data_IF_466185761032
#
_entry.id   IF_466185761032
#
_cell.length_a   1.000
_cell.length_b   1.000
_cell.length_c   1.000
_cell.angle_alpha   90.00
_cell.angle_beta   90.00
_cell.angle_gamma   90.00
#
_symmetry.space_group_name_H-M   'P 1'
#
loop_
_entity.id
_entity.type
_entity.pdbx_description
1 polymer ?
#
# COMPACT_ATOMS: atom_id res chain seq x y z
N UNK A 1 -28.03 14.67 46.01
CA UNK A 1 -26.75 13.56 45.86
C UNK A 1 -26.60 12.94 44.32
N UNK A 2 -27.17 13.61 43.59
CA UNK A 2 -27.56 12.56 41.88
C UNK A 2 -26.42 13.34 40.87
N UNK A 3 -25.30 14.43 41.16
CA UNK A 3 -24.44 14.91 39.87
C UNK A 3 -23.24 14.82 40.06
N UNK A 4 -22.99 14.70 41.80
CA UNK A 4 -21.27 14.53 41.77
C UNK A 4 -20.94 13.64 41.95
N UNK A 5 -21.69 12.27 42.06
CA UNK A 5 -21.55 11.13 42.17
C UNK A 5 -21.63 10.27 40.41
N UNK A 6 -22.26 10.65 39.05
CA UNK A 6 -22.12 10.67 38.03
C UNK A 6 -20.69 11.17 37.47
N UNK A 7 -20.84 12.75 37.78
CA UNK A 7 -19.46 12.98 37.34
C UNK A 7 -18.03 12.19 37.83
N UNK A 8 -18.22 12.09 38.83
CA UNK A 8 -17.23 11.08 39.45
C UNK A 8 -17.16 9.34 38.77
N UNK A 9 -17.86 8.60 38.32
CA UNK A 9 -18.42 7.41 37.77
C UNK A 9 -18.05 7.48 36.61
N UNK A 10 -17.83 8.69 35.98
CA UNK A 10 -17.77 9.18 34.16
C UNK A 10 -16.08 9.49 34.63
N UNK A 11 -15.50 10.18 35.05
CA UNK A 11 -14.06 10.28 35.09
C UNK A 11 -13.35 9.41 35.30
N UNK A 12 -13.76 8.19 36.56
CA UNK A 12 -13.15 6.96 36.54
C UNK A 12 -13.04 6.28 35.22
N UNK A 13 -14.26 5.85 34.72
CA UNK A 13 -14.20 5.37 33.58
C UNK A 13 -13.76 5.76 32.20
N UNK A 14 -13.16 7.51 32.24
CA UNK A 14 -12.83 7.97 31.18
C UNK A 14 -10.95 7.88 31.77
N UNK A 15 -10.44 8.09 32.99
CA UNK A 15 -9.54 7.72 33.03
C UNK A 15 -8.40 5.88 33.40
N UNK A 16 -9.86 5.26 33.51
CA UNK A 16 -9.66 3.71 33.43
C UNK A 16 -9.77 3.21 31.72
N UNK A 17 -10.21 3.99 30.34
CA UNK A 17 -10.03 4.08 29.65
C UNK A 17 -9.20 4.43 29.00
N UNK A 18 -8.73 5.60 29.15
CA UNK A 18 -7.07 6.32 28.55
C UNK A 18 -5.94 5.14 29.25
N UNK A 19 -5.84 4.94 30.86
CA UNK A 19 -5.18 3.80 31.07
C UNK A 19 -4.81 3.20 30.42
N UNK A 20 -6.10 2.59 30.28
CA UNK A 20 -6.14 0.97 29.41
C UNK A 20 -5.66 1.16 27.70
N UNK A 21 -6.06 2.75 27.11
CA UNK A 21 -5.51 2.83 26.25
C UNK A 21 -3.62 3.21 26.03
N UNK A 22 -3.71 3.91 26.60
CA UNK A 22 -1.94 3.70 27.30
C UNK A 22 -1.04 2.71 27.47
N UNK A 23 -1.95 1.68 28.18
CA UNK A 23 -1.30 0.37 29.09
C UNK A 23 -1.37 -0.64 27.68
N UNK A 24 -2.15 -0.33 26.57
CA UNK A 24 -1.91 -1.04 25.26
C UNK A 24 -0.91 -0.54 24.88
N UNK A 25 0.01 1.06 24.95
CA UNK A 25 1.25 1.06 24.25
C UNK A 25 2.40 1.30 24.99
N UNK A 26 2.04 0.95 26.62
CA UNK A 26 3.22 0.98 27.26
C UNK A 26 3.36 -1.03 27.31
N UNK A 27 3.81 -1.38 26.24
CA UNK A 27 4.53 -2.44 25.66
C UNK A 27 5.85 -2.09 27.18
N UNK A 28 6.13 -3.06 28.21
CA UNK A 28 6.70 -2.83 28.80
C UNK A 28 8.38 -3.40 28.19
N UNK A 29 8.90 -2.14 27.48
CA UNK A 29 10.11 -2.18 26.42
C UNK A 29 11.17 -2.54 27.68
N UNK A 30 11.61 -3.53 27.90
CA UNK A 30 13.24 -3.51 28.84
C UNK A 30 14.09 -2.75 28.65
N UNK A 31 14.21 -1.79 28.84
CA UNK A 31 15.10 -0.94 28.33
C UNK A 31 16.70 -1.29 28.60
N UNK A 32 17.26 -1.35 27.20
CA UNK A 32 18.08 -1.75 26.66
C UNK A 32 18.82 -3.02 25.57
N UNK A 33 17.24 -3.82 25.11
CA UNK A 33 17.56 -4.52 24.40
C UNK A 33 16.81 -4.09 22.94
N UNK A 34 17.48 -4.30 21.54
CA UNK A 34 17.27 -3.91 20.15
C UNK A 34 15.45 -5.02 19.94
N UNK A 35 14.68 -4.79 19.72
CA UNK A 35 13.82 -5.19 19.33
C UNK A 35 13.47 -6.07 18.26
N UNK A 36 13.23 -7.26 18.19
CA UNK A 36 13.28 -8.45 17.09
C UNK A 36 12.14 -8.31 16.21
N UNK A 37 11.96 -7.90 14.93
CA UNK A 37 10.91 -8.00 14.23
C UNK A 37 11.08 -9.05 13.48
N UNK A 38 10.59 -10.57 13.16
CA UNK A 38 9.92 -11.02 11.94
C UNK A 38 9.46 -11.09 11.09
N UNK A 39 9.61 -11.46 10.09
CA UNK A 39 8.71 -11.09 8.72
C UNK A 39 8.83 -13.13 8.52
N UNK A 40 7.11 -13.33 8.94
CA UNK A 40 6.81 -14.68 9.30
C UNK A 40 6.59 -15.20 7.48
N UNK A 41 5.90 -14.61 6.93
CA UNK A 41 5.52 -14.70 5.57
C UNK A 41 6.29 -13.94 4.56
N UNK A 42 6.95 -14.68 3.21
CA UNK A 42 7.08 -13.56 2.34
C UNK A 42 5.84 -12.39 1.72
N UNK A 43 6.47 -11.37 1.02
CA UNK A 43 5.43 -10.62 0.06
C UNK A 43 5.65 -11.14 -1.28
N UNK A 44 4.60 -12.05 -1.63
CA UNK A 44 4.74 -12.80 -2.85
C UNK A 44 5.97 -13.27 -2.95
N UNK A 45 6.88 -13.24 -3.70
CA UNK A 45 7.98 -13.42 -4.10
C UNK A 45 9.23 -13.00 -3.46
N UNK A 46 9.18 -11.69 -2.61
CA UNK A 46 9.91 -11.07 -2.01
C UNK A 46 10.27 -10.91 -0.46
N UNK A 47 10.96 -10.26 -0.04
CA UNK A 47 11.19 -10.40 1.25
C UNK A 47 10.51 -9.26 2.00
N UNK A 48 9.83 -9.31 3.19
CA UNK A 48 9.30 -8.30 3.99
C UNK A 48 10.39 -7.31 4.57
N UNK A 49 11.42 -8.23 5.16
CA UNK A 49 12.39 -7.56 5.67
C UNK A 49 13.29 -6.25 4.72
N UNK A 50 13.44 -6.82 3.56
CA UNK A 50 14.12 -6.24 2.76
C UNK A 50 12.86 -4.37 2.15
N UNK A 51 11.67 -4.46 2.27
CA UNK A 51 11.02 -3.33 2.24
C UNK A 51 10.91 -2.85 3.79
N UNK A 52 10.77 -3.18 4.81
CA UNK A 52 10.86 -2.50 5.87
C UNK A 52 12.11 -1.90 6.72
N UNK A 53 13.28 -2.34 6.09
CA UNK A 53 14.77 -1.78 6.62
C UNK A 53 15.55 -0.53 5.72
N UNK A 54 14.58 -0.45 4.55
CA UNK A 54 14.43 1.27 3.60
C UNK A 54 13.92 2.15 4.17
N UNK A 55 12.56 1.87 5.28
CA UNK A 55 12.18 3.02 6.30
C UNK A 55 12.94 2.84 7.51
N UNK A 56 13.72 1.68 7.70
CA UNK A 56 15.07 2.26 8.50
C UNK A 56 16.25 3.43 8.55
N UNK A 57 16.13 3.83 7.37
CA UNK A 57 16.91 4.78 6.95
C UNK A 57 16.72 6.12 7.52
N UNK A 58 17.56 6.68 8.36
CA UNK A 58 17.19 8.02 9.27
C UNK A 58 16.74 7.67 10.84
N UNK A 59 16.26 6.45 10.88
CA UNK A 59 15.27 6.35 11.88
C UNK A 59 16.01 6.24 13.59
N UNK A 60 15.63 7.04 14.35
CA UNK A 60 16.56 7.09 15.42
C UNK A 60 16.16 6.24 16.30
N UNK A 61 15.00 5.07 16.04
CA UNK A 61 14.96 3.97 16.91
C UNK A 61 15.67 2.43 15.80
N UNK A 62 16.50 1.85 16.54
CA UNK A 62 16.99 0.64 16.13
C UNK A 62 16.06 -0.63 16.36
N UNK A 63 15.74 -1.52 15.38
CA UNK A 63 15.12 -2.76 15.28
C UNK A 63 16.07 -3.83 14.33
N UNK A 64 16.25 -4.88 15.12
CA UNK A 64 16.11 -6.27 14.28
C UNK A 64 15.31 -6.68 13.54
N UNK A 65 15.79 -7.07 12.03
CA UNK A 65 14.68 -7.45 11.16
C UNK A 65 15.06 -8.32 10.14
N UNK A 66 13.98 -9.75 10.64
CA UNK A 66 14.57 -11.00 9.96
C UNK A 66 13.52 -11.61 9.23
N UNK A 67 13.97 -12.83 8.25
CA UNK A 67 12.95 -13.40 7.90
C UNK A 67 13.04 -13.93 8.17
N UNK A 68 12.23 -15.01 8.72
CA UNK A 68 11.45 -16.25 9.15
C UNK A 68 12.70 -17.36 9.52
N UNK A 69 13.67 -18.06 8.03
CA UNK A 69 14.11 -18.40 8.35
C UNK A 69 15.83 -18.14 8.41
N UNK A 70 15.74 -17.35 9.15
CA UNK A 70 17.73 -16.25 9.24
C UNK A 70 17.13 -16.08 10.89
N UNK A 71 16.29 -16.47 11.64
CA UNK A 71 16.29 -16.61 12.76
C UNK A 71 16.49 -17.85 13.58
N UNK A 72 17.45 -17.24 14.54
CA UNK A 72 17.60 -17.97 15.83
C UNK A 72 16.55 -18.63 16.95
N UNK A 73 16.52 -19.71 17.30
CA UNK A 73 15.35 -20.54 17.35
C UNK A 73 15.22 -19.59 18.99
N UNK A 74 16.17 -19.71 19.53
CA UNK A 74 16.56 -19.10 21.17
C UNK A 74 16.39 -17.71 21.19
N UNK A 75 15.93 -16.82 20.32
CA UNK A 75 15.41 -15.78 20.24
C UNK A 75 13.86 -15.45 20.22
N UNK A 76 13.51 -15.05 21.34
CA UNK A 76 12.18 -14.77 21.13
C UNK A 76 12.00 -13.54 20.38
N UNK A 77 11.11 -13.54 19.38
CA UNK A 77 10.66 -12.08 18.44
C UNK A 77 9.93 -11.33 19.53
N UNK A 78 10.11 -9.51 19.53
CA UNK A 78 8.78 -9.12 19.94
C UNK A 78 7.64 -8.32 18.75
N UNK A 79 7.78 -8.65 17.36
CA UNK A 79 6.80 -8.61 16.58
C UNK A 79 6.41 -10.09 15.63
N UNK A 80 5.75 -10.25 15.15
CA UNK A 80 5.62 -11.15 13.84
C UNK A 80 4.69 -9.59 12.57
N UNK A 81 5.42 -10.45 11.49
CA UNK A 81 4.38 -9.33 10.54
C UNK A 81 4.15 -10.50 9.00
N UNK A 82 3.44 -10.35 8.89
CA UNK A 82 2.73 -11.78 7.94
C UNK A 82 2.12 -10.62 6.57
N UNK A 83 2.40 -10.99 5.57
CA UNK A 83 1.54 -10.76 4.69
C UNK A 83 0.10 -11.46 4.19
N UNK A 84 -1.11 -10.87 3.91
CA UNK A 84 -1.94 -11.43 4.14
C UNK A 84 -2.69 -12.41 2.79
N UNK A 85 -1.57 -12.53 1.78
CA UNK A 85 -1.77 -12.85 0.37
C UNK A 85 -1.39 -14.60 0.61
N UNK A 86 0.07 -14.35 1.46
CA UNK A 86 0.83 -15.70 1.65
C UNK A 86 0.59 -16.07 3.15
N UNK A 87 -0.57 -16.11 3.90
CA UNK A 87 -0.65 -16.24 5.06
C UNK A 87 -1.14 -17.39 4.99
N UNK A 88 -0.68 -18.57 5.51
CA UNK A 88 -1.10 -20.23 5.14
C UNK A 88 -1.89 -20.32 7.04
N UNK A 89 -3.33 -20.38 7.71
CA UNK A 89 -3.89 -20.41 8.66
C UNK A 89 -3.41 -21.45 9.26
N UNK A 90 -2.93 -22.83 8.83
CA UNK A 90 -2.33 -23.91 9.14
C UNK A 90 -0.51 -23.55 9.85
N UNK A 91 0.07 -22.71 9.60
CA UNK A 91 1.57 -22.57 9.77
C UNK A 91 1.89 -20.77 10.22
N UNK A 92 1.27 -20.64 11.35
CA UNK A 92 1.57 -19.58 12.33
C UNK A 92 2.72 -19.96 13.62
N UNK A 93 3.02 -18.87 14.05
CA UNK A 93 3.93 -19.03 14.88
C UNK A 93 2.97 -19.57 16.84
N UNK A 94 4.10 -20.08 16.92
CA UNK A 94 3.43 -19.74 18.62
C UNK A 94 3.62 -18.30 19.11
N UNK A 95 2.25 -18.16 19.94
CA UNK A 95 1.76 -16.70 20.22
C UNK A 95 2.19 -16.49 21.89
N UNK A 96 2.91 -15.30 21.90
CA UNK A 96 3.02 -15.20 23.68
C UNK A 96 2.24 -13.60 23.68
N UNK A 97 1.60 -13.78 24.96
CA UNK A 97 0.70 -12.72 25.14
C UNK A 97 1.52 -11.07 24.90
N UNK A 98 2.71 -10.86 24.89
CA UNK A 98 3.31 -9.55 24.64
C UNK A 98 3.89 -9.42 22.92
N UNK A 99 3.60 -10.06 22.16
CA UNK A 99 3.93 -9.77 20.78
C UNK A 99 2.86 -9.37 19.83
N UNK A 100 3.19 -8.81 19.50
CA UNK A 100 2.39 -8.13 17.99
C UNK A 100 2.25 -9.04 17.18
N UNK A 101 1.51 -9.43 16.39
CA UNK A 101 0.65 -10.07 15.56
C UNK A 101 0.19 -8.95 14.57
N UNK A 102 1.30 -8.56 13.78
CA UNK A 102 0.93 -7.77 12.46
C UNK A 102 0.45 -8.25 11.06
N UNK A 103 -0.68 -8.08 10.66
CA UNK A 103 -1.45 -7.85 9.42
C UNK A 103 -0.64 -7.23 9.16
N UNK A 104 0.09 -7.50 7.55
CA UNK A 104 0.36 -6.85 6.21
C UNK A 104 -0.70 -7.03 5.45
N UNK A 105 -0.95 -6.06 4.59
CA UNK A 105 -2.03 -5.95 3.36
C UNK A 105 -1.93 -4.82 2.64
N UNK A 106 -1.49 -4.66 1.25
CA UNK A 106 -1.68 -4.09 0.50
C UNK A 106 -2.60 -4.13 -0.95
N UNK A 107 -3.47 -5.43 -0.81
CA UNK A 107 -4.48 -5.37 -1.33
C UNK A 107 -5.84 -5.45 -1.00
N UNK A 108 -6.71 -4.78 -2.17
CA UNK A 108 -8.09 -4.37 -1.50
C UNK A 108 -8.64 -5.41 -0.56
N UNK A 109 -9.97 -5.12 -0.21
CA UNK A 109 -10.77 -6.35 0.54
C UNK A 109 -11.32 -7.53 -0.08
N UNK A 110 -11.75 -7.24 -1.57
CA UNK A 110 -12.20 -8.12 -2.06
C UNK A 110 -11.00 -9.66 -2.82
N UNK A 111 -9.70 -8.65 -3.05
CA UNK A 111 -8.39 -9.16 -2.99
C UNK A 111 -7.67 -9.58 -2.00
N UNK A 112 -8.19 -9.61 -1.23
CA UNK A 112 -7.73 -9.78 0.58
C UNK A 112 -6.80 -11.40 0.61
N UNK A 113 -7.39 -12.16 -0.05
CA UNK A 113 -6.93 -13.93 0.36
C UNK A 113 -8.04 -14.37 1.51
N UNK A 114 -8.12 -15.68 1.35
CA UNK A 114 -8.98 -16.38 1.67
C UNK A 114 -8.32 -16.87 3.17
N UNK A 115 -7.58 -17.15 3.39
CA UNK A 115 -6.62 -17.57 4.60
C UNK A 115 -6.70 -16.74 5.69
N UNK A 116 -7.08 -15.69 6.08
CA UNK A 116 -7.12 -14.12 6.74
C UNK A 116 -8.68 -14.41 7.12
N UNK A 117 -9.86 -15.17 6.86
CA UNK A 117 -10.68 -15.54 7.41
C UNK A 117 -10.69 -17.34 8.38
N UNK A 118 -9.77 -17.54 7.85
CA UNK A 118 -9.69 -18.73 8.50
C UNK A 118 -8.29 -19.18 9.63
N UNK A 119 -7.99 -17.80 9.97
CA UNK A 119 -7.09 -17.77 11.28
C UNK A 119 -7.88 -17.76 12.06
N UNK A 120 -8.01 -17.60 13.29
CA UNK A 120 -8.63 -17.94 14.51
C UNK A 120 -9.11 -16.19 14.83
N UNK A 121 -10.59 -15.50 15.18
CA UNK A 121 -10.68 -14.36 15.90
C UNK A 121 -9.61 -13.56 16.78
N UNK A 122 -9.44 -12.25 16.71
CA UNK A 122 -8.70 -11.84 17.35
C UNK A 122 -6.92 -12.26 16.94
N UNK A 123 -6.94 -12.90 16.46
CA UNK A 123 -5.41 -13.64 16.04
C UNK A 123 -4.43 -12.05 15.90
N UNK A 124 -4.25 -11.12 14.72
CA UNK A 124 -3.92 -9.62 14.67
C UNK A 124 -4.12 -8.86 15.84
N UNK A 125 -2.88 -8.14 16.19
CA UNK A 125 -3.45 -6.71 16.73
C UNK A 125 -3.34 -5.84 16.22
N UNK A 126 -2.25 -5.72 15.13
CA UNK A 126 -2.10 -4.80 14.70
C UNK A 126 -2.11 -4.77 12.82
N UNK A 127 -2.08 -3.59 11.95
CA UNK A 127 -2.74 -3.88 10.98
C UNK A 127 -2.03 -2.56 10.33
N UNK A 128 -1.00 -3.40 9.35
CA UNK A 128 -0.02 -2.44 8.27
C UNK A 128 -0.27 -2.03 6.74
N UNK A 129 -1.36 -1.55 6.46
CA UNK A 129 -2.09 -0.99 5.20
C UNK A 129 -2.34 -0.02 4.72
N UNK A 130 -2.51 0.43 3.71
CA UNK A 130 -2.88 1.68 2.61
C UNK A 130 -3.87 2.42 3.69
N UNK A 131 -5.06 1.74 4.32
CA UNK A 131 -6.36 2.48 5.13
C UNK A 131 -5.69 3.57 6.03
N UNK A 132 -6.22 4.15 5.97
CA UNK A 132 -5.94 5.57 7.15
C UNK A 132 -6.22 5.21 8.06
N UNK A 133 -7.04 4.56 8.84
CA UNK A 133 -7.58 3.58 10.32
C UNK A 133 -6.67 2.81 10.19
N UNK A 134 -5.64 2.10 9.65
CA UNK A 134 -4.70 0.83 10.02
C UNK A 134 -3.81 1.55 11.84
N UNK A 135 -3.79 0.86 12.10
CA UNK A 135 -2.64 1.20 12.84
C UNK A 135 -0.87 1.20 13.08
N UNK A 136 -0.53 0.74 11.90
CA UNK A 136 0.17 1.55 11.30
C UNK A 136 -0.15 1.81 9.82
N UNK A 137 0.09 2.93 9.18
CA UNK A 137 -0.35 3.20 8.17
C UNK A 137 0.85 3.24 7.08
N UNK A 138 0.68 2.31 5.87
CA UNK A 138 1.54 2.62 5.04
C UNK A 138 0.92 2.82 3.33
N UNK A 139 0.71 3.43 3.11
CA UNK A 139 0.22 3.96 1.36
C UNK A 139 1.42 3.94 0.24
N UNK A 140 0.37 3.35 -0.57
CA UNK A 140 1.44 3.77 -1.62
C UNK A 140 2.31 4.48 -2.23
N UNK A 141 1.85 5.83 -2.05
CA UNK A 141 2.42 7.05 -1.92
C UNK A 141 1.90 8.33 -1.00
N UNK A 142 2.05 9.73 -1.15
CA UNK A 142 1.49 10.68 -0.88
C UNK A 142 1.81 11.94 -1.36
N UNK A 143 1.19 12.56 -0.77
CA UNK A 143 1.61 14.10 -2.04
C UNK A 143 2.59 15.14 -0.45
N UNK A 144 3.97 15.25 -0.53
CA UNK A 144 3.91 15.95 0.81
C UNK A 144 4.33 17.71 0.18
N UNK A 145 4.31 18.20 1.35
CA UNK A 145 4.86 19.77 1.34
C UNK A 145 6.20 19.80 0.99
N UNK A 146 6.23 20.22 0.01
CA UNK A 146 8.53 20.22 0.10
C UNK A 146 8.74 21.27 0.41
N UNK A 147 9.96 21.32 1.03
CA UNK A 147 10.77 22.09 2.62
C UNK A 147 11.36 22.26 1.21
N UNK A 148 12.29 23.34 2.14
CA UNK A 148 13.57 24.63 1.71
C UNK A 148 14.60 23.41 1.21
N UNK A 149 14.88 22.60 2.36
CA UNK A 149 16.13 21.73 2.35
C UNK A 149 16.08 20.76 1.25
N UNK A 150 15.15 20.52 0.90
CA UNK A 150 14.44 19.32 -0.42
C UNK A 150 15.45 19.35 -1.26
N UNK A 151 16.54 18.25 -1.94
CA UNK A 151 17.48 18.10 -3.43
C UNK A 151 16.35 18.84 -4.59
N UNK A 152 17.05 19.97 -5.43
CA UNK A 152 16.26 20.15 -6.36
C UNK A 152 16.47 19.43 -7.43
N UNK A 153 17.46 18.20 -7.73
CA UNK A 153 17.72 17.64 -8.59
C UNK A 153 16.28 16.25 -9.03
N UNK A 154 15.49 16.61 -7.86
CA UNK A 154 14.17 15.87 -8.45
C UNK A 154 12.77 16.52 -8.51
N UNK A 155 13.08 17.97 -8.94
CA UNK A 155 11.85 18.70 -9.43
C UNK A 155 11.98 18.65 -10.70
N UNK A 156 11.09 18.25 -11.07
CA UNK A 156 10.69 18.39 -12.80
C UNK A 156 10.62 19.78 -13.34
N UNK A 157 11.74 20.38 -13.92
CA UNK A 157 11.40 21.63 -14.32
C UNK A 157 10.58 22.70 -15.47
N UNK A 158 9.96 23.26 -15.60
CA UNK A 158 9.12 24.14 -16.50
C UNK A 158 10.27 24.04 -18.26
N UNK A 159 11.47 23.79 -18.29
CA UNK A 159 12.19 23.22 -19.04
C UNK A 159 12.32 21.86 -19.38
N UNK A 160 12.37 20.64 -18.59
CA UNK A 160 12.38 19.64 -18.97
C UNK A 160 10.67 18.91 -19.34
N UNK A 161 9.85 19.81 -18.92
CA UNK A 161 8.84 19.25 -19.13
C UNK A 161 8.17 19.94 -20.64
N UNK A 162 8.61 21.43 -21.05
CA UNK A 162 8.84 21.87 -22.10
C UNK A 162 9.63 21.02 -23.11
N UNK A 163 10.85 20.19 -23.20
CA UNK A 163 11.46 19.66 -24.16
C UNK A 163 10.81 18.01 -24.09
N UNK A 164 10.14 17.60 -23.05
CA UNK A 164 9.22 16.19 -23.06
C UNK A 164 7.56 16.56 -24.07
N UNK A 165 7.38 17.34 -23.80
CA UNK A 165 6.23 18.13 -24.51
C UNK A 165 5.93 17.67 -25.82
N UNK A 166 6.81 17.85 -26.71
CA UNK A 166 6.77 17.52 -28.49
C UNK A 166 6.58 15.82 -28.42
N UNK A 167 6.99 15.26 -27.90
CA UNK A 167 6.81 13.45 -27.69
C UNK A 167 5.81 13.37 -27.28
N UNK A 168 4.65 14.07 -26.82
CA UNK A 168 3.11 13.37 -25.74
C UNK A 168 2.68 13.74 -27.02
N UNK A 169 2.32 13.10 -28.05
CA UNK A 169 1.33 13.25 -29.09
C UNK A 169 0.16 12.16 -28.98
N UNK A 170 0.38 10.95 -28.30
CA UNK A 170 -0.72 10.22 -27.91
C UNK A 170 -1.13 10.79 -26.90
N UNK A 171 -2.71 9.76 -27.25
CA UNK A 171 -3.92 10.16 -26.28
C UNK A 171 -3.66 9.30 -24.76
N UNK A 172 -4.48 8.43 -23.93
CA UNK A 172 -4.68 8.01 -22.81
C UNK A 172 -3.72 6.70 -23.09
N UNK A 173 -2.82 5.95 -21.94
CA UNK A 173 -2.14 4.72 -22.23
C UNK A 173 -2.85 4.12 -20.90
N UNK A 174 -3.07 2.67 -21.06
CA UNK A 174 -3.42 1.74 -20.38
C UNK A 174 -2.44 0.45 -20.30
N UNK A 175 -1.65 0.85 -19.18
CA UNK A 175 -0.68 -0.95 -18.86
C UNK A 175 -1.44 -1.78 -18.08
N UNK A 176 -1.85 -2.92 -18.48
CA UNK A 176 -2.84 -3.93 -18.05
C UNK A 176 -2.45 -5.01 -18.02
N UNK A 177 -2.55 -6.26 -16.61
CA UNK A 177 -2.10 -7.36 -16.40
C UNK A 177 -3.09 -8.41 -16.03
N UNK A 178 -4.08 -7.93 -15.00
CA UNK A 178 -4.64 -8.22 -14.14
C UNK A 178 -6.47 -8.07 -14.87
N UNK A 179 -7.30 -9.11 -15.30
CA UNK A 179 -8.24 -8.79 -16.28
C UNK A 179 -9.32 -9.46 -15.08
N UNK A 180 -10.37 -9.33 -15.82
CA UNK A 180 -11.76 -9.96 -14.46
C UNK A 180 -12.29 -9.04 -13.43
N UNK A 181 -11.86 -8.04 -13.08
CA UNK A 181 -11.46 -7.25 -12.15
C UNK A 181 -13.05 -7.13 -11.73
N UNK A 182 -12.50 -6.56 -9.99
CA UNK A 182 -13.78 -6.52 -9.03
C UNK A 182 -14.33 -4.87 -9.40
N UNK A 183 -13.81 -4.13 -10.07
CA UNK A 183 -14.23 -2.51 -10.26
C UNK A 183 -14.82 -2.39 -11.64
N UNK A 184 -14.54 -3.83 -12.50
CA UNK A 184 -15.32 -3.68 -14.15
C UNK A 184 -14.51 -2.84 -14.81
N UNK A 185 -13.06 -2.31 -14.39
CA UNK A 185 -12.53 -1.32 -15.04
C UNK A 185 -12.76 -1.67 -16.58
N UNK A 186 -12.43 -3.13 -16.84
CA UNK A 186 -12.29 -3.38 -18.31
C UNK A 186 -13.54 -3.57 -19.05
N UNK A 187 -14.50 -3.21 -18.66
CA UNK A 187 -15.84 -2.63 -19.13
C UNK A 187 -15.99 -1.00 -19.46
N UNK A 188 -15.51 -0.30 -18.96
CA UNK A 188 -15.55 0.94 -18.59
C UNK A 188 -14.96 1.16 -20.11
N UNK A 189 -13.31 0.52 -19.72
CA UNK A 189 -12.38 1.34 -20.84
C UNK A 189 -12.89 0.64 -21.86
N UNK A 190 -13.52 -0.49 -21.92
CA UNK A 190 -13.40 -1.05 -23.30
C UNK A 190 -15.03 -0.14 -24.22
N UNK A 191 -15.58 0.39 -23.43
CA UNK A 191 -16.63 1.41 -23.84
C UNK A 191 -15.91 2.68 -24.30
N UNK A 192 -15.20 2.81 -23.28
CA UNK A 192 -14.55 4.14 -24.11
C UNK A 192 -13.54 3.95 -24.95
N UNK A 193 -13.05 3.40 -25.29
CA UNK A 193 -12.01 2.84 -26.63
C UNK A 193 -12.86 2.86 -27.78
N UNK A 194 -14.42 2.34 -27.73
CA UNK A 194 -15.32 3.12 -28.83
C UNK A 194 -15.27 4.44 -29.10
N UNK A 195 -14.48 5.14 -27.98
CA UNK A 195 -15.02 6.50 -28.88
C UNK A 195 -13.81 7.67 -28.83
N UNK A 196 -12.61 6.73 -28.18
CA UNK A 196 -12.15 7.89 -27.88
C UNK A 196 -10.21 6.73 -28.16
N UNK A 197 -9.33 7.37 -29.04
CA UNK A 197 -7.91 6.47 -29.53
C UNK A 197 -7.44 6.09 -27.94
N UNK A 198 -7.32 5.28 -27.44
CA UNK A 198 -6.92 4.40 -26.65
C UNK A 198 -5.81 3.73 -26.66
N UNK A 199 -4.47 4.01 -25.92
CA UNK A 199 -3.50 2.62 -26.37
C UNK A 199 -3.57 2.10 -25.23
N UNK A 200 -3.69 0.64 -25.35
CA UNK A 200 -3.72 -0.16 -24.30
C UNK A 200 -2.58 -1.65 -24.83
N UNK A 201 -1.28 -1.64 -23.18
CA UNK A 201 -0.50 -2.97 -23.64
C UNK A 201 -0.60 -3.79 -22.56
N UNK A 202 -0.09 -5.20 -22.68
CA UNK A 202 0.05 -6.01 -21.66
C UNK A 202 -1.44 -7.12 -21.57
N UNK A 203 -1.26 -8.26 -20.55
CA UNK A 203 -1.84 -9.24 -20.90
C UNK A 203 -3.71 -9.26 -21.38
N UNK A 204 -3.96 -8.30 -20.54
CA UNK A 204 -5.63 -7.82 -21.45
C UNK A 204 -6.02 -7.15 -22.72
N UNK A 205 -5.07 -7.37 -23.54
CA UNK A 205 -5.27 -7.03 -24.76
C UNK A 205 -6.39 -7.20 -25.53
N UNK A 206 -6.75 -8.85 -25.39
CA UNK A 206 -7.77 -9.03 -26.07
C UNK A 206 -9.45 -8.65 -25.86
N UNK A 207 -9.26 -8.17 -24.19
CA UNK A 207 -10.52 -7.10 -23.32
C UNK A 207 -10.99 -5.64 -24.36
N UNK A 208 -9.91 -4.98 -25.09
CA UNK A 208 -9.84 -3.76 -25.44
C UNK A 208 -10.44 -4.21 -27.14
N UNK A 209 -11.20 -4.84 -28.30
CA UNK A 209 -10.77 -4.76 -29.56
C UNK A 209 -10.85 -3.27 -29.93
N UNK A 210 -11.46 -2.22 -29.63
CA UNK A 210 -11.49 -1.23 -30.53
C UNK A 210 -10.08 -0.34 -29.90
N UNK A 211 -9.23 -0.83 -29.17
CA UNK A 211 -7.51 -0.14 -28.14
C UNK A 211 -7.07 -0.17 -29.67
N UNK A 212 -6.00 0.62 -29.55
CA UNK A 212 -4.71 0.18 -30.36
C UNK A 212 -4.00 -0.25 -29.54
N UNK A 213 -3.37 -1.68 -29.64
CA UNK A 213 -2.53 -2.87 -29.34
C UNK A 213 -1.63 -2.96 -29.15
N UNK A 214 -0.48 -2.52 -27.80
CA UNK A 214 1.07 -2.59 -27.79
C UNK A 214 1.12 -3.46 -27.27
N UNK A 215 2.59 -4.09 -27.58
CA UNK A 215 3.07 -5.45 -26.62
C UNK A 215 4.13 -4.60 -26.12
N UNK A 216 4.06 -4.68 -24.74
CA UNK A 216 5.54 -4.14 -23.94
C UNK A 216 5.56 -5.24 -23.09
N UNK A 217 6.91 -5.65 -22.64
CA UNK A 217 7.14 -6.37 -21.45
C UNK A 217 7.22 -5.47 -20.57
N UNK A 218 7.28 -5.57 -18.90
CA UNK A 218 7.05 -4.69 -17.99
C UNK A 218 8.80 -4.28 -17.92
N UNK A 219 8.93 -3.54 -17.66
CA UNK A 219 10.49 -2.76 -17.04
C UNK A 219 11.31 -2.39 -18.56
N UNK A 220 10.90 -2.55 -19.68
CA UNK A 220 11.51 -2.47 -20.18
C UNK A 220 11.46 -1.60 -21.73
N UNK A 221 12.62 -0.50 -22.35
CA UNK A 221 12.89 0.33 -23.17
C UNK A 221 10.83 1.16 -23.47
N UNK A 222 10.26 -0.25 -24.10
CA UNK A 222 8.96 0.18 -24.74
C UNK A 222 7.61 0.51 -23.87
N UNK A 223 8.25 0.24 -22.23
CA UNK A 223 7.37 1.01 -21.18
C UNK A 223 7.34 2.77 -21.37
N UNK A 224 8.85 2.83 -21.35
CA UNK A 224 9.27 4.47 -21.24
C UNK A 224 8.97 5.10 -22.36
N UNK A 225 9.18 4.23 -23.80
CA UNK A 225 8.56 4.95 -24.90
C UNK A 225 7.39 5.90 -25.09
N UNK A 226 6.16 4.29 -24.22
CA UNK A 226 4.97 4.30 -24.30
C UNK A 226 4.59 5.73 -23.53
N UNK A 227 5.37 5.59 -22.31
CA UNK A 227 5.10 7.13 -20.93
C UNK A 227 5.47 7.89 -21.49
N UNK A 228 6.87 8.34 -22.35
CA UNK A 228 7.25 9.16 -23.15
C UNK A 228 5.99 10.00 -23.98
N UNK A 229 5.40 9.27 -24.66
CA UNK A 229 4.54 9.43 -26.03
C UNK A 229 3.06 9.67 -25.76
N UNK A 230 2.67 9.53 -23.98
CA UNK A 230 1.10 9.92 -24.14
C UNK A 230 1.14 11.17 -23.07
N UNK A 231 -0.10 11.42 -23.52
CA UNK A 231 -0.59 12.72 -22.25
C UNK A 231 -0.85 12.43 -20.88
N UNK A 232 -1.83 10.99 -20.71
CA UNK A 232 -2.95 10.98 -20.01
C UNK A 232 -2.72 9.16 -19.75
N UNK A 233 -2.96 9.03 -18.56
CA UNK A 233 -2.80 7.31 -18.28
C UNK A 233 -3.76 7.12 -17.22
N UNK A 234 -4.68 5.96 -17.77
CA UNK A 234 -6.11 5.46 -17.26
C UNK A 234 -5.26 4.51 -15.85
N UNK A 235 -5.49 5.41 -14.08
CA UNK A 235 -4.99 4.62 -13.21
C UNK A 235 -6.03 3.99 -12.79
N UNK A 236 -6.90 3.05 -13.37
CA UNK A 236 -8.15 2.34 -12.95
C UNK A 236 -7.98 1.57 -12.23
N UNK A 237 -7.86 1.31 -10.97
CA UNK A 237 -7.94 0.19 -9.76
C UNK A 237 -8.81 -1.26 -9.81
N UNK A 238 -8.43 -1.91 -9.66
CA UNK A 238 -8.90 -3.33 -10.26
C UNK A 238 -10.42 -3.47 -8.93
N UNK A 239 -10.17 -3.19 -7.93
CA UNK A 239 -11.54 -2.76 -7.05
C UNK A 239 -11.69 -1.18 -6.34
N UNK A 240 -13.29 -0.89 -6.33
CA UNK A 240 -13.52 0.46 -5.94
C UNK A 240 -13.47 0.39 -4.35
N UNK A 241 -12.28 0.88 -3.48
CA UNK A 241 -12.25 0.87 -1.93
C UNK A 241 -11.97 1.56 -1.81
N UNK A 242 -12.48 2.23 -0.54
CA UNK A 242 -11.76 3.66 0.45
C UNK A 242 -10.55 3.63 0.19
N UNK A 243 -10.14 4.76 -0.44
CA UNK A 243 -8.19 4.97 0.46
C UNK A 243 -7.39 4.16 -0.87
N UNK A 244 -7.99 3.20 -1.55
CA UNK A 244 -6.92 2.34 -1.98
C UNK A 244 -6.48 3.21 -3.72
N UNK A 245 -5.42 3.85 -3.34
CA UNK A 245 -5.07 4.46 -4.59
C UNK A 245 -3.44 3.55 -4.61
N UNK A 246 -2.80 3.31 -6.05
CA UNK A 246 -1.97 2.77 -5.81
C UNK A 246 -0.98 3.23 -6.73
N UNK A 247 0.28 2.32 -7.37
CA UNK A 247 1.37 2.64 -7.87
C UNK A 247 0.81 2.95 -9.39
N UNK A 248 -0.14 2.53 -9.51
CA UNK A 248 -1.21 3.25 -11.00
C UNK A 248 -1.55 4.79 -11.39
N UNK A 249 -1.87 5.44 -10.03
CA UNK A 249 -2.01 6.86 -9.76
C UNK A 249 -0.33 7.38 -9.49
N UNK A 250 0.45 7.41 -8.32
CA UNK A 250 1.56 7.77 -7.77
C UNK A 250 2.75 7.21 -8.56
N UNK A 251 2.68 6.14 -9.14
CA UNK A 251 4.14 6.11 -10.33
C UNK A 251 3.79 6.84 -11.37
N UNK A 252 2.53 7.14 -12.11
CA UNK A 252 2.27 7.58 -13.23
C UNK A 252 2.34 9.26 -13.13
N UNK A 253 1.51 9.42 -12.07
CA UNK A 253 1.99 11.17 -12.24
C UNK A 253 3.48 12.10 -12.28
N UNK A 254 4.34 10.79 -11.15
CA UNK A 254 5.81 11.15 -11.25
C UNK A 254 6.52 11.35 -12.66
N UNK A 255 5.83 10.53 -13.68
CA UNK A 255 6.67 9.97 -14.78
C UNK A 255 5.45 10.97 -15.58
N UNK A 256 5.40 12.06 -15.79
CA UNK A 256 5.02 13.21 -16.42
C UNK A 256 3.51 12.64 -17.10
N UNK A 257 2.57 12.06 -16.66
CA UNK A 257 0.88 11.60 -17.12
C UNK A 257 0.15 11.95 -16.30
N UNK A 258 -0.96 12.72 -16.74
CA UNK A 258 -1.79 13.15 -16.30
C UNK A 258 -2.89 12.01 -16.07
N UNK A 259 -3.21 11.63 -14.56
CA UNK A 259 -4.00 10.10 -14.06
C UNK A 259 -5.40 10.67 -14.48
N UNK A 260 -6.27 9.81 -15.10
CA UNK A 260 -7.84 9.83 -15.25
C UNK A 260 -7.82 8.59 -14.11
N UNK A 261 -9.19 8.81 -13.40
CA UNK A 261 -9.37 8.12 -12.10
C UNK A 261 -10.86 7.33 -12.42
N UNK A 262 -11.12 6.67 -12.18
CA UNK A 262 -12.77 6.49 -11.85
C UNK A 262 -13.46 6.75 -11.16
N UNK A 263 -12.81 7.45 -9.71
CA UNK A 263 -14.22 8.27 -8.68
C UNK A 263 -13.04 9.22 -8.28
N UNK A 264 -13.04 10.29 -8.05
CA UNK A 264 -13.36 10.93 -7.62
C UNK A 264 -13.13 11.44 -5.80
N UNK A 265 -13.81 11.04 -5.54
CA UNK A 265 -14.56 10.83 -4.04
C UNK A 265 -13.68 9.54 -3.52
N UNK A 266 -12.87 8.51 -4.05
CA UNK A 266 -11.59 7.84 -3.81
C UNK A 266 -10.54 8.56 -2.85
N UNK A 267 -10.34 9.63 -3.96
CA UNK A 267 -9.32 10.48 -3.63
C UNK A 267 -8.87 11.64 -2.75
N UNK A 268 -10.65 11.92 -2.25
CA UNK A 268 -10.19 13.18 -1.50
C UNK A 268 -10.13 12.60 -0.31
N UNK A 269 -9.17 13.26 0.18
CA UNK A 269 -8.56 13.31 1.62
C UNK A 269 -7.55 12.06 2.39
N UNK A 270 -7.07 12.35 1.22
CA UNK A 270 -5.02 11.58 1.02
C UNK A 270 -4.47 12.92 0.37
#
# INVERSE_FOLDING_TARGET
MGLAAVCAALTVLLFSFIALNDSYVTVIYKSGTVPLIVAWTKYFSMKISDELKKTMVNCPYECDILERSDVDETRIPDAYIFHGRDLNASDLPQRYPHQLMVMMLFEAPPNAGRALFEVPPDYFNATLTYQADSVYRWPYGKFEKRTDDEDSSSIITDEQLRAALPRKKKGPLLLVSHCDTHSLREETIRKLSEMIKITVSGNCNSYYPAADKEYCPKFNKCEEDLIATHRFYISFENSLCKGYITEKFFKRISQMLVPIVQNREIYNGE
#
